data_IF_721099778929
#
_entry.id   IF_721099778929
#
_cell.length_a   1.000
_cell.length_b   1.000
_cell.length_c   1.000
_cell.angle_alpha   90.00
_cell.angle_beta   90.00
_cell.angle_gamma   90.00
#
_symmetry.space_group_name_H-M   'P 1'
#
loop_
_entity.id
_entity.type
_entity.pdbx_description
1 polymer ?
#
# COMPACT_ATOMS: atom_id res chain seq x y z
N UNK A 1 -5.89 -17.21 -12.65
CA UNK A 1 -7.27 -16.34 -12.30
C UNK A 1 -7.11 -15.82 -11.28
N UNK A 2 -6.87 -14.36 -11.11
CA UNK A 2 -6.91 -13.80 -9.96
C UNK A 2 -7.96 -12.54 -9.19
N UNK A 3 -8.41 -12.46 -8.15
CA UNK A 3 -9.49 -11.66 -7.44
C UNK A 3 -9.48 -9.99 -8.39
N UNK A 4 -10.62 -9.23 -8.38
CA UNK A 4 -10.30 -7.74 -8.58
C UNK A 4 -8.97 -7.07 -8.21
N UNK A 5 -8.22 -5.66 -9.07
CA UNK A 5 -6.90 -5.02 -8.41
C UNK A 5 -7.43 -4.63 -7.51
N UNK A 6 -6.67 -4.31 -5.99
CA UNK A 6 -7.34 -3.41 -5.24
C UNK A 6 -7.53 -1.86 -5.70
N UNK A 7 -8.30 -1.41 -5.69
CA UNK A 7 -9.00 -0.23 -5.76
C UNK A 7 -8.05 0.96 -5.67
N UNK A 8 -7.58 1.81 -6.52
CA UNK A 8 -6.65 3.08 -5.97
C UNK A 8 -5.83 2.71 -5.52
N UNK A 9 -4.62 1.56 -6.31
CA UNK A 9 -3.67 1.77 -6.30
C UNK A 9 -3.19 1.68 -7.77
N UNK A 10 -2.13 2.48 -8.27
CA UNK A 10 -2.06 2.37 -9.85
C UNK A 10 -1.09 1.08 -10.15
N UNK A 11 -1.10 0.33 -11.42
CA UNK A 11 -1.07 -0.53 -12.18
C UNK A 11 0.59 -0.36 -12.63
N UNK A 12 1.60 -1.45 -11.27
CA UNK A 12 2.91 -1.67 -11.72
C UNK A 12 2.27 -2.52 -13.19
N UNK A 13 3.88 -2.90 -14.03
CA UNK A 13 3.92 -3.43 -15.25
C UNK A 13 5.37 -4.43 -15.00
N UNK A 14 5.44 -5.34 -15.61
CA UNK A 14 6.65 -6.03 -15.42
C UNK A 14 7.41 -5.57 -16.53
N UNK A 15 8.98 -5.80 -16.33
CA UNK A 15 10.23 -5.14 -17.12
C UNK A 15 10.16 -5.96 -18.50
N UNK A 16 9.07 -7.08 -18.49
CA UNK A 16 9.50 -7.74 -20.03
C UNK A 16 8.10 -7.28 -20.68
N UNK A 17 7.86 -6.04 -21.20
CA UNK A 17 6.71 -5.25 -21.83
C UNK A 17 6.29 -6.35 -22.92
N UNK A 18 5.43 -6.36 -23.70
CA UNK A 18 4.66 -6.89 -25.26
C UNK A 18 4.07 -5.15 -25.53
N UNK A 19 3.98 -5.02 -26.72
CA UNK A 19 4.07 -3.63 -27.32
C UNK A 19 2.66 -3.17 -27.14
N UNK A 20 1.73 -2.67 -26.12
CA UNK A 20 0.72 -2.14 -25.84
C UNK A 20 -0.02 -3.04 -25.18
N UNK A 21 0.67 -4.15 -24.99
CA UNK A 21 -0.93 -5.22 -24.25
C UNK A 21 -0.04 -6.35 -23.23
N UNK A 22 1.26 -5.40 -22.58
CA UNK A 22 1.19 -5.82 -21.29
C UNK A 22 0.75 -5.65 -20.36
N UNK A 23 -0.30 -6.91 -19.76
CA UNK A 23 -0.82 -7.01 -17.84
C UNK A 23 0.31 -6.23 -17.26
N UNK A 24 -0.76 -5.57 -16.42
CA UNK A 24 -0.22 -5.56 -14.76
C UNK A 24 -0.02 -6.44 -14.19
N UNK A 25 0.95 -6.00 -13.36
CA UNK A 25 1.09 -6.91 -11.97
C UNK A 25 -0.34 -7.29 -11.00
N UNK A 26 -0.56 -8.39 -11.10
CA UNK A 26 -1.75 -8.87 -10.22
C UNK A 26 -2.29 -8.08 -8.49
N UNK A 27 -2.59 -7.06 -7.96
CA UNK A 27 -2.90 -6.86 -6.99
C UNK A 27 -3.54 -7.78 -6.26
N UNK A 28 -4.81 -8.36 -6.87
CA UNK A 28 -5.61 -9.39 -6.32
C UNK A 28 -5.18 -10.68 -6.13
N UNK A 29 -5.25 -11.20 -4.95
CA UNK A 29 -4.99 -13.12 -4.79
C UNK A 29 -5.40 -13.73 -5.83
N UNK A 30 -4.59 -14.94 -5.99
CA UNK A 30 -5.24 -15.91 -6.99
C UNK A 30 -6.40 -16.66 -6.37
N UNK A 31 -7.59 -16.71 -7.18
CA UNK A 31 -8.74 -17.88 -6.98
C UNK A 31 -8.29 -18.64 -6.48
N UNK A 32 -9.34 -19.70 -5.85
CA UNK A 32 -9.50 -20.75 -5.30
C UNK A 32 -9.84 -21.60 -6.32
N UNK A 33 -9.34 -22.62 -6.67
CA UNK A 33 -10.04 -23.61 -7.74
C UNK A 33 -11.46 -23.85 -7.08
N UNK A 34 -12.57 -23.85 -7.92
CA UNK A 34 -14.24 -24.31 -7.68
C UNK A 34 -15.04 -23.63 -8.63
N UNK A 35 -16.14 -23.47 -8.74
CA UNK A 35 -17.27 -23.13 -9.84
C UNK A 35 -17.36 -21.72 -9.64
N UNK A 36 -17.07 -20.81 -10.49
CA UNK A 36 -17.23 -19.71 -11.00
C UNK A 36 -18.12 -18.84 -11.91
N UNK A 37 -18.29 -17.82 -12.03
CA UNK A 37 -19.45 -17.52 -12.91
C UNK A 37 -18.69 -16.12 -13.85
N UNK A 38 -18.15 -16.42 -15.09
CA UNK A 38 -17.55 -15.24 -15.66
C UNK A 38 -18.91 -14.25 -16.61
N UNK A 39 -19.07 -12.77 -15.78
CA UNK A 39 -20.15 -11.70 -16.02
C UNK A 39 -19.74 -11.32 -17.18
N UNK A 40 -20.28 -10.95 -18.09
CA UNK A 40 -19.99 -9.91 -19.60
C UNK A 40 -21.34 -9.09 -19.25
N UNK A 41 -21.00 -7.80 -18.81
CA UNK A 41 -22.02 -6.73 -19.15
C UNK A 41 -21.72 -5.48 -20.12
N UNK A 42 -22.53 -5.47 -21.22
CA UNK A 42 -22.65 -4.87 -22.39
C UNK A 42 -24.25 -4.78 -22.57
N UNK A 43 -23.42 -2.94 -23.33
CA UNK A 43 -25.31 -2.57 -22.93
C UNK A 43 -26.41 -2.42 -22.32
N UNK A 44 -26.10 -2.93 -21.37
CA UNK A 44 -27.02 -3.03 -20.06
C UNK A 44 -27.67 -3.94 -19.65
N UNK A 45 -26.96 -5.41 -20.81
CA UNK A 45 -27.61 -6.58 -19.96
C UNK A 45 -26.32 -7.38 -19.62
N UNK A 46 -26.78 -8.00 -18.96
CA UNK A 46 -25.34 -9.13 -18.30
C UNK A 46 -25.68 -10.49 -18.86
N UNK A 47 -24.54 -10.96 -19.23
CA UNK A 47 -24.12 -12.52 -19.73
C UNK A 47 -23.78 -13.31 -18.59
N UNK A 48 -23.95 -14.20 -18.38
CA UNK A 48 -23.34 -15.42 -17.59
C UNK A 48 -23.12 -16.74 -17.72
N UNK A 49 -21.91 -17.12 -17.71
CA UNK A 49 -21.16 -18.46 -18.47
C UNK A 49 -20.58 -18.90 -17.39
N UNK A 50 -20.88 -20.56 -16.22
CA UNK A 50 -20.08 -21.25 -15.87
C UNK A 50 -18.71 -21.42 -16.10
N UNK A 51 -17.80 -21.03 -15.08
CA UNK A 51 -16.57 -21.53 -14.81
C UNK A 51 -16.02 -22.36 -13.91
N UNK A 52 -15.29 -23.75 -14.51
CA UNK A 52 -14.95 -24.39 -13.38
C UNK A 52 -13.38 -24.61 -13.10
N UNK A 53 -12.82 -23.86 -12.02
CA UNK A 53 -11.38 -23.71 -12.01
C UNK A 53 -10.95 -25.03 -11.44
N UNK A 54 -9.86 -25.15 -11.45
CA UNK A 54 -9.00 -26.46 -11.54
C UNK A 54 -7.76 -26.20 -11.32
N UNK A 55 -6.77 -26.74 -10.07
CA UNK A 55 -5.74 -26.76 -9.93
C UNK A 55 -4.41 -26.86 -10.70
N UNK A 56 -3.64 -27.11 -11.24
CA UNK A 56 -2.49 -27.27 -12.48
C UNK A 56 -2.12 -28.47 -11.93
N UNK A 57 -2.16 -29.99 -12.56
CA UNK A 57 -1.42 -31.24 -11.93
C UNK A 57 -0.62 -31.76 -11.54
N UNK A 58 0.28 -30.60 -11.99
CA UNK A 58 1.58 -30.77 -11.17
C UNK A 58 1.93 -30.22 -9.94
N UNK A 59 1.03 -29.18 -9.24
CA UNK A 59 0.81 -28.86 -8.20
C UNK A 59 0.76 -29.94 -6.98
N UNK A 60 1.16 -30.43 -5.97
CA UNK A 60 1.54 -30.60 -5.04
C UNK A 60 1.00 -30.80 -3.52
N UNK A 61 0.53 -28.97 -3.86
CA UNK A 61 -0.79 -29.03 -2.43
C UNK A 61 -1.48 -29.15 -2.50
N UNK A 62 -2.01 -29.75 -1.08
CA UNK A 62 -3.69 -30.12 -0.59
C UNK A 62 -3.86 -28.89 -0.62
N UNK A 63 -5.48 -29.20 -0.94
CA UNK A 63 -6.86 -28.00 -0.34
C UNK A 63 -6.83 -27.58 0.81
N UNK A 64 -6.52 -27.93 1.41
CA UNK A 64 -5.81 -27.14 3.15
C UNK A 64 -4.88 -26.10 3.23
N UNK A 65 -3.71 -26.61 2.10
CA UNK A 65 -2.36 -25.47 2.32
C UNK A 65 -3.21 -24.70 1.40
N UNK A 66 -3.65 -24.85 -0.11
CA UNK A 66 -4.22 -23.67 -1.30
C UNK A 66 -5.22 -22.88 0.08
N UNK A 67 -5.96 -23.43 0.27
CA UNK A 67 -6.95 -22.38 1.39
C UNK A 67 -6.04 -21.41 2.28
N UNK A 68 -4.91 -21.80 3.10
CA UNK A 68 -4.41 -21.37 3.78
C UNK A 68 -3.23 -20.42 3.43
N UNK A 69 -3.22 -20.34 1.72
CA UNK A 69 -2.27 -19.54 1.64
C UNK A 69 -3.30 -18.23 1.07
N UNK A 70 -4.33 -19.07 0.20
CA UNK A 70 -5.56 -17.95 0.08
C UNK A 70 -6.01 -16.85 0.89
N UNK A 71 -6.68 -17.64 2.33
CA UNK A 71 -6.86 -16.79 3.49
C UNK A 71 -5.58 -15.76 4.01
N UNK A 72 -4.47 -16.20 3.89
CA UNK A 72 -3.64 -15.07 4.01
C UNK A 72 -3.27 -14.15 3.37
N UNK A 73 -2.99 -14.25 1.50
CA UNK A 73 -3.16 -13.42 0.83
C UNK A 73 -4.44 -12.34 0.78
N UNK A 74 -5.39 -13.07 0.90
CA UNK A 74 -6.38 -12.29 1.11
C UNK A 74 -6.70 -11.14 2.40
N UNK A 75 -6.40 -11.69 3.43
CA UNK A 75 -6.33 -10.68 4.25
C UNK A 75 -5.13 -9.66 4.34
N UNK A 76 -4.21 -9.71 3.59
CA UNK A 76 -3.67 -8.86 3.21
C UNK A 76 -3.67 -7.51 2.18
N UNK A 77 -4.79 -8.29 0.79
CA UNK A 77 -5.38 -7.54 0.03
C UNK A 77 -6.16 -6.49 0.77
N UNK A 78 -7.23 -7.09 1.98
CA UNK A 78 -8.30 -6.67 1.95
C UNK A 78 -7.31 -5.14 2.96
N UNK A 79 -6.70 -5.32 3.76
CA UNK A 79 -5.66 -4.18 4.27
C UNK A 79 -5.20 -3.07 3.73
N UNK A 80 -4.93 -3.73 2.86
CA UNK A 80 -4.21 -2.48 1.80
C UNK A 80 -4.83 -1.30 1.26
N UNK A 81 -5.99 -1.43 1.07
CA UNK A 81 -6.54 0.07 0.51
C UNK A 81 -6.52 0.89 1.78
N UNK A 82 -6.65 0.73 3.13
CA UNK A 82 -6.45 1.96 4.05
C UNK A 82 -5.09 2.21 3.80
N UNK A 83 -4.13 1.90 3.70
CA UNK A 83 -2.80 1.91 3.77
C UNK A 83 -2.42 2.81 2.36
N UNK A 84 -2.99 2.42 1.06
CA UNK A 84 -2.61 3.28 -0.16
C UNK A 84 -2.43 4.43 0.11
N UNK A 85 -3.66 5.19 0.38
CA UNK A 85 -3.64 6.90 0.59
C UNK A 85 -2.84 7.18 1.49
N UNK A 86 -2.38 6.63 2.36
CA UNK A 86 -1.33 7.11 3.66
C UNK A 86 -0.14 7.01 3.05
N UNK A 87 0.38 5.85 2.44
CA UNK A 87 1.91 6.05 1.66
C UNK A 87 1.59 7.40 0.45
N UNK A 88 1.16 6.88 -0.11
CA UNK A 88 1.02 8.46 -1.30
C UNK A 88 0.87 10.01 -0.48
N UNK A 89 0.01 10.32 0.43
CA UNK A 89 -0.05 11.44 1.22
C UNK A 89 1.39 11.41 2.18
N UNK A 90 2.12 10.31 2.71
CA UNK A 90 3.44 10.89 3.25
C UNK A 90 4.94 10.95 2.65
N UNK A 91 4.48 10.55 1.27
CA UNK A 91 5.41 11.21 0.33
C UNK A 91 4.91 12.40 0.03
N UNK A 92 3.89 12.61 -0.35
CA UNK A 92 3.66 14.08 -0.51
C UNK A 92 4.10 15.22 0.24
N UNK A 93 3.89 14.75 1.78
CA UNK A 93 4.12 15.80 3.30
C UNK A 93 5.36 15.96 2.59
N UNK A 94 6.49 14.70 2.94
CA UNK A 94 7.99 14.49 3.11
C UNK A 94 8.64 15.30 2.36
N UNK A 95 7.93 15.82 0.22
CA UNK A 95 8.30 16.54 -0.74
C UNK A 95 7.80 18.26 -0.41
N UNK A 96 6.88 18.07 0.34
CA UNK A 96 6.15 19.95 0.53
C UNK A 96 6.99 19.83 1.88
N UNK A 97 7.64 19.14 3.20
CA UNK A 97 8.39 19.38 3.80
C UNK A 97 9.69 20.09 3.76
N UNK A 98 10.09 19.36 2.54
CA UNK A 98 11.70 19.24 2.26
C UNK A 98 11.74 20.91 1.74
N UNK A 99 10.30 21.67 1.02
CA UNK A 99 10.77 22.67 0.15
C UNK A 99 10.39 23.29 1.78
N UNK A 100 9.13 23.35 2.74
CA UNK A 100 9.68 24.46 3.63
C UNK A 100 10.82 24.49 4.51
N UNK A 101 11.06 23.67 4.48
CA UNK A 101 12.82 23.88 5.14
C UNK A 101 13.67 24.64 3.97
N UNK A 102 13.96 24.85 2.88
CA UNK A 102 14.50 25.21 2.30
C UNK A 102 14.23 26.70 2.33
N UNK A 103 12.61 26.94 2.75
CA UNK A 103 12.25 28.56 2.74
C UNK A 103 12.44 28.87 3.76
N UNK A 104 12.23 28.23 4.44
CA UNK A 104 12.16 28.76 6.32
C UNK A 104 13.55 29.14 6.89
N UNK A 105 14.81 28.64 6.69
CA UNK A 105 16.18 28.97 6.52
C UNK A 105 16.28 29.30 8.36
N UNK A 106 16.50 30.33 8.31
CA UNK A 106 16.73 31.06 9.69
C UNK A 106 15.65 30.93 10.50
N UNK A 107 14.45 31.27 10.04
CA UNK A 107 12.88 31.69 11.04
C UNK A 107 13.02 30.85 11.92
N UNK A 108 12.20 31.09 12.53
CA UNK A 108 11.94 30.69 14.39
C UNK A 108 11.12 29.22 14.27
N UNK A 109 10.81 28.82 13.11
CA UNK A 109 9.85 27.72 12.89
C UNK A 109 10.42 26.44 12.37
N UNK A 110 11.84 26.94 11.97
CA UNK A 110 12.60 25.40 12.36
C UNK A 110 12.68 24.29 12.87
N UNK A 111 12.73 24.70 13.87
CA UNK A 111 12.56 23.84 15.32
C UNK A 111 11.16 23.00 15.31
N UNK A 112 9.96 23.61 14.64
CA UNK A 112 8.85 22.98 14.52
C UNK A 112 8.77 21.93 12.94
N UNK A 113 9.40 22.38 12.15
CA UNK A 113 9.46 21.78 11.23
C UNK A 113 10.27 20.43 11.44
N UNK A 114 11.46 20.44 12.49
CA UNK A 114 12.55 19.61 12.60
C UNK A 114 11.54 18.30 13.08
N UNK A 115 10.41 19.07 14.50
CA UNK A 115 10.10 17.93 15.33
C UNK A 115 8.93 17.46 14.52
N UNK A 116 8.56 17.71 13.52
CA UNK A 116 7.59 17.48 12.34
C UNK A 116 8.22 16.30 11.55
N UNK A 117 9.04 16.73 11.33
CA UNK A 117 9.80 15.82 10.23
C UNK A 117 10.30 14.23 10.95
N UNK A 118 10.36 14.07 12.13
CA UNK A 118 10.77 13.42 13.32
C UNK A 118 9.32 12.73 13.19
N UNK A 119 8.43 12.82 13.53
CA UNK A 119 7.35 12.42 13.15
C UNK A 119 7.05 11.42 12.35
N UNK A 120 6.47 12.44 11.00
CA UNK A 120 6.86 11.69 9.64
C UNK A 120 7.64 10.24 9.68
N UNK A 121 9.09 10.72 10.15
CA UNK A 121 9.88 9.60 9.79
C UNK A 121 9.55 8.43 10.67
N UNK A 122 8.80 8.40 11.57
CA UNK A 122 8.01 6.77 12.48
C UNK A 122 7.52 6.30 11.59
N UNK A 123 7.05 6.36 10.46
CA UNK A 123 6.11 5.53 9.61
C UNK A 123 6.91 4.79 8.26
N UNK A 124 8.27 5.31 8.43
CA UNK A 124 9.13 5.30 7.39
C UNK A 124 9.99 3.97 7.83
N UNK A 125 10.89 2.68 7.40
CA UNK A 125 11.58 1.79 7.88
C UNK A 125 12.43 2.50 8.49
N UNK A 126 12.98 1.82 9.78
CA UNK A 126 13.94 2.80 10.79
C UNK A 126 15.49 2.72 10.10
N UNK A 127 16.01 2.00 8.94
CA UNK A 127 16.98 1.77 8.34
C UNK A 127 16.99 2.62 6.91
N UNK A 128 16.18 3.57 6.90
CA UNK A 128 16.21 4.59 5.26
C UNK A 128 17.57 4.70 5.89
N UNK A 129 17.87 5.27 4.17
CA UNK A 129 18.87 5.96 3.95
C UNK A 129 19.00 7.59 4.99
N UNK A 130 20.18 8.12 5.01
CA UNK A 130 19.83 9.32 5.14
C UNK A 130 19.66 10.05 3.87
N UNK A 131 18.29 10.82 3.55
CA UNK A 131 17.59 11.48 2.76
C UNK A 131 16.91 10.76 1.48
N UNK A 132 16.91 9.45 1.76
CA UNK A 132 15.70 8.60 1.43
C UNK A 132 14.37 9.33 1.07
N UNK A 133 13.71 9.56 0.34
CA UNK A 133 11.98 9.70 0.08
C UNK A 133 11.42 9.03 1.42
N UNK A 134 10.55 8.98 2.00
CA UNK A 134 9.82 8.83 2.81
C UNK A 134 8.94 7.76 2.27
N UNK A 135 8.42 6.36 2.88
CA UNK A 135 7.66 5.13 2.32
C UNK A 135 6.71 5.23 3.66
N UNK A 136 6.19 4.09 3.40
CA UNK A 136 4.90 3.57 4.26
C UNK A 136 5.28 2.38 5.27
N UNK A 137 6.13 1.78 5.72
CA UNK A 137 6.78 1.17 6.15
C UNK A 137 5.81 -0.11 6.10
N UNK A 138 4.89 -0.07 6.62
CA UNK A 138 3.85 -1.25 7.19
C UNK A 138 3.14 -1.97 6.03
N UNK A 139 3.05 -0.55 4.47
CA UNK A 139 2.60 -0.90 3.37
C UNK A 139 3.59 -1.53 2.68
N UNK A 140 5.15 -1.45 2.61
CA UNK A 140 5.91 -1.95 2.28
C UNK A 140 6.00 -3.39 2.73
N UNK A 141 5.65 -3.82 3.90
CA UNK A 141 6.03 -5.20 4.27
C UNK A 141 4.82 -5.81 3.55
N UNK A 142 3.56 -5.23 3.93
CA UNK A 142 2.17 -6.22 3.32
C UNK A 142 2.63 -6.37 1.88
N UNK A 143 2.89 -5.44 1.49
CA UNK A 143 2.90 -5.88 -0.31
C UNK A 143 3.71 -7.20 -0.99
N UNK A 144 5.53 -6.90 0.13
CA UNK A 144 6.13 -8.04 0.40
C UNK A 144 5.48 -9.35 0.46
N UNK A 145 5.15 -9.58 1.86
CA UNK A 145 4.32 -10.82 2.16
C UNK A 145 3.58 -11.46 1.33
N UNK A 146 2.37 -10.55 0.72
CA UNK A 146 1.54 -10.43 -0.20
C UNK A 146 2.85 -10.87 -1.79
N UNK A 147 3.37 -10.73 -1.86
CA UNK A 147 4.48 -10.88 -3.00
C UNK A 147 4.62 -12.55 -3.03
N UNK A 148 5.24 -12.68 -1.75
CA UNK A 148 5.72 -14.16 -1.19
C UNK A 148 4.66 -15.06 -1.15
N UNK A 149 3.53 -14.74 -0.78
CA UNK A 149 2.72 -15.74 -0.65
C UNK A 149 2.17 -16.44 -2.04
N UNK A 150 2.20 -15.17 -3.22
CA UNK A 150 1.30 -15.23 -4.15
C UNK A 150 2.83 -16.21 -5.18
N UNK A 151 3.72 -16.40 -4.90
CA UNK A 151 4.61 -16.69 -6.15
C UNK A 151 5.03 -18.25 -5.99
N UNK A 152 4.06 -19.14 -5.24
CA UNK A 152 4.30 -20.54 -5.36
C UNK A 152 3.34 -20.73 -4.82
N UNK A 153 2.63 -21.58 -5.38
CA UNK A 153 1.22 -22.88 -5.25
C UNK A 153 1.86 -23.92 -4.48
N UNK A 154 2.13 -23.20 -2.93
CA UNK A 154 2.20 -23.69 -1.81
C UNK A 154 1.79 -23.00 -0.40
N UNK A 155 1.50 -23.54 0.61
CA UNK A 155 1.60 -23.34 2.12
C UNK A 155 2.44 -22.30 2.70
N UNK A 156 2.23 -21.08 2.80
CA UNK A 156 3.36 -20.45 3.51
C UNK A 156 3.98 -20.76 4.42
N UNK A 157 5.14 -20.31 4.95
CA UNK A 157 6.05 -21.04 5.67
C UNK A 157 5.56 -20.35 7.07
N UNK A 158 5.95 -21.14 8.12
CA UNK A 158 5.67 -20.41 9.65
C UNK A 158 6.05 -19.38 9.65
N UNK A 159 7.49 -18.94 9.34
CA UNK A 159 7.85 -17.28 9.28
C UNK A 159 6.80 -16.55 8.39
N UNK A 160 6.33 -16.69 7.24
CA UNK A 160 5.47 -15.73 6.59
C UNK A 160 4.11 -15.98 7.26
N UNK A 161 3.52 -16.62 7.78
CA UNK A 161 2.42 -17.00 8.69
C UNK A 161 2.27 -16.09 9.65
N UNK A 162 3.61 -16.24 10.98
CA UNK A 162 3.76 -15.10 12.18
C UNK A 162 3.94 -13.41 11.47
N UNK A 163 4.99 -13.42 10.11
CA UNK A 163 4.90 -11.99 9.48
C UNK A 163 3.91 -11.44 9.23
N UNK A 164 2.81 -11.91 8.61
CA UNK A 164 1.04 -11.69 8.25
C UNK A 164 0.49 -11.24 9.65
N UNK A 165 0.45 -12.18 10.24
CA UNK A 165 -0.26 -11.68 11.58
C UNK A 165 0.36 -10.46 12.20
N UNK A 166 1.96 -10.03 12.11
CA UNK A 166 2.40 -8.79 12.99
C UNK A 166 1.80 -8.29 12.01
N UNK A 167 2.22 -7.63 10.93
CA UNK A 167 1.55 -6.99 9.81
C UNK A 167 0.20 -6.40 10.03
N UNK A 168 -0.73 -7.44 9.88
CA UNK A 168 -2.17 -7.22 10.07
C UNK A 168 -2.50 -6.15 10.96
N UNK A 169 -2.11 -6.67 12.68
CA UNK A 169 -1.80 -6.23 13.69
C UNK A 169 -1.42 -4.93 13.63
N UNK A 170 -0.43 -4.39 12.91
CA UNK A 170 0.55 -2.66 12.84
C UNK A 170 -0.46 -2.19 12.35
N UNK A 171 -1.15 -2.49 11.14
CA UNK A 171 -1.98 -1.99 9.95
C UNK A 171 -2.52 -0.94 10.85
N UNK A 172 -3.87 -1.08 11.50
CA UNK A 172 -5.19 -0.32 12.64
C UNK A 172 -4.17 0.71 13.41
N UNK A 173 -2.70 0.52 13.73
CA UNK A 173 -2.20 1.65 14.97
C UNK A 173 -1.82 2.62 13.99
N UNK A 174 -1.06 2.36 12.63
CA UNK A 174 -0.38 3.16 11.81
C UNK A 174 -1.41 4.03 11.41
N UNK A 175 -2.68 3.66 10.78
CA UNK A 175 -3.95 3.97 10.18
C UNK A 175 -4.12 4.93 11.68
N UNK A 176 -4.53 4.74 12.65
CA UNK A 176 -4.66 6.00 13.98
C UNK A 176 -3.76 6.69 14.44
N UNK A 177 -2.22 6.42 14.25
CA UNK A 177 -1.22 7.55 14.28
C UNK A 177 -1.42 8.05 13.37
N UNK A 178 -1.76 8.08 12.19
CA UNK A 178 -1.52 8.97 10.82
C UNK A 178 -2.56 9.52 10.95
N UNK A 179 -3.79 9.48 11.44
CA UNK A 179 -5.22 9.99 11.79
C UNK A 179 -4.65 11.50 12.43
N UNK A 180 -4.12 10.86 13.70
CA UNK A 180 -3.97 11.79 14.87
C UNK A 180 -2.99 12.87 14.58
N UNK A 181 -2.09 12.60 13.58
CA UNK A 181 -1.16 13.67 13.01
C UNK A 181 -1.49 14.25 11.84
N UNK A 182 -2.41 13.97 11.24
CA UNK A 182 -3.45 15.02 9.93
C UNK A 182 -4.09 16.20 11.01
N UNK A 183 -4.58 15.58 11.82
CA UNK A 183 -6.21 15.95 12.34
C UNK A 183 -5.47 16.87 13.60
N UNK A 184 -4.45 17.15 14.15
CA UNK A 184 -3.95 17.95 15.12
C UNK A 184 -2.58 18.34 15.11
N UNK A 185 -1.66 17.70 14.43
CA UNK A 185 0.07 17.92 14.20
C UNK A 185 -0.30 19.22 12.75
N UNK A 186 -0.94 18.58 11.90
CA UNK A 186 -0.76 19.15 10.63
C UNK A 186 -1.24 20.61 10.85
N UNK A 187 -2.14 20.80 11.03
CA UNK A 187 -3.04 21.81 10.95
C UNK A 187 -2.09 23.51 12.37
N UNK A 188 -1.43 22.49 13.58
CA UNK A 188 -1.23 23.25 14.04
C UNK A 188 0.54 23.75 13.59
N UNK A 189 0.90 23.16 12.90
CA UNK A 189 2.38 23.45 12.15
C UNK A 189 1.92 24.72 10.83
N UNK A 190 1.28 24.23 10.44
CA UNK A 190 0.39 25.06 9.21
C UNK A 190 0.30 26.21 10.08
N UNK A 191 -0.58 26.55 10.94
CA UNK A 191 -0.83 27.67 11.70
C UNK A 191 0.72 28.33 11.95
N UNK A 192 1.79 28.02 12.55
CA UNK A 192 3.12 28.36 12.63
C UNK A 192 3.71 28.57 11.27
N UNK A 193 3.38 28.24 10.19
CA UNK A 193 4.10 29.03 9.23
C UNK A 193 3.45 30.01 8.73
N UNK A 194 2.19 29.77 8.58
CA UNK A 194 1.33 31.27 7.91
C UNK A 194 1.79 32.21 9.11
N UNK A 195 2.01 32.47 10.11
CA UNK A 195 2.75 33.17 11.03
C UNK A 195 4.43 33.37 10.77
N UNK A 196 4.80 32.66 10.40
CA UNK A 196 6.36 32.80 9.83
C UNK A 196 6.05 33.33 8.18
N UNK A 197 4.87 33.58 7.64
CA UNK A 197 4.85 34.18 6.36
C UNK A 197 5.21 33.36 5.76
N UNK A 198 5.31 31.49 5.56
CA UNK A 198 5.63 30.69 4.75
C UNK A 198 3.98 29.73 4.58
N UNK A 199 4.21 29.46 3.10
CA UNK A 199 3.09 28.19 2.34
C UNK A 199 2.75 27.61 3.49
N UNK A 200 1.82 26.91 3.45
CA UNK A 200 1.13 25.36 4.18
C UNK A 200 1.64 24.30 3.40
N UNK A 201 1.63 23.05 4.25
CA UNK A 201 1.93 22.29 3.59
C UNK A 201 0.68 21.46 3.42
N UNK A 202 0.61 20.81 2.41
CA UNK A 202 -0.15 20.04 1.47
C UNK A 202 -0.16 18.46 1.47
N UNK A 203 -1.27 17.88 1.81
CA UNK A 203 -1.06 16.64 1.72
C UNK A 203 -1.47 15.88 0.34
N UNK A 204 -1.49 16.85 -1.31
CA UNK A 204 -1.73 16.09 -2.28
C UNK A 204 -0.55 16.77 -2.93
N UNK A 205 -0.15 16.28 -4.07
CA UNK A 205 0.80 16.87 -5.27
C UNK A 205 0.42 17.70 -5.76
N UNK A 206 1.14 18.76 -6.30
CA UNK A 206 0.43 19.87 -7.15
C UNK A 206 0.23 19.11 -8.58
N UNK A 207 -0.48 18.61 -8.94
CA UNK A 207 -0.49 18.00 -10.66
C UNK A 207 0.58 18.83 -11.27
N UNK A 208 1.88 18.19 -11.67
CA UNK A 208 2.47 18.97 -13.20
C UNK A 208 1.87 19.34 -14.17
#
# INVERSE_FOLDING_TARGET
MHYAPVTGVEPQYPMSAIFRNTPPDPTGPWAMPGEYSVVLTANGKNYAQPLTLKMDPRVKASAAELSDQFESAKKLYDARPALEPIGQRLVSLGSSLAKARERARDKPVTAQLEAFAKKLAQFSPPDARPGAALTLDVLAKLERLFGFIQDVDAAPTARIKTAVVEVLREAPAVVERWQKLIAQDLPALNQELEQAGLERLSLEEKPH
#
